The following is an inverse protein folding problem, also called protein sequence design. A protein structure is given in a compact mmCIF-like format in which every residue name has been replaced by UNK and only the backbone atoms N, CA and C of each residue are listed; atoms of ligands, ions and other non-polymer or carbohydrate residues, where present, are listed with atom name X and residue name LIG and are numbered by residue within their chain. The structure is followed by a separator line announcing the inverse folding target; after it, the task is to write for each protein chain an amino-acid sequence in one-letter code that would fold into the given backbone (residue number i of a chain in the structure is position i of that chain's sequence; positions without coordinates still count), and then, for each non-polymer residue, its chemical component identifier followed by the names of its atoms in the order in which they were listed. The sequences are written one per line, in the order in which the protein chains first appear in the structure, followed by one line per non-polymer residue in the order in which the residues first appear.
data_IF_860517616081
#
_entry.id   IF_860517616081
#
_cell.length_a   1.000
_cell.length_b   1.000
_cell.length_c   1.000
_cell.angle_alpha   90.00
_cell.angle_beta   90.00
_cell.angle_gamma   90.00
#
_symmetry.space_group_name_H-M   'P 1'
#
loop_
_entity.id
_entity.type
_entity.pdbx_description
1 polymer ?
#
# COMPACT_ATOMS: atom_id res chain seq x y z
N UNK A 1 13.89 13.04 -3.33
CA UNK A 1 12.75 12.22 -2.80
C UNK A 1 13.39 11.12 -2.05
N UNK A 2 13.24 10.63 -0.42
CA UNK A 2 14.23 9.74 0.20
C UNK A 2 14.24 8.33 -0.12
N UNK A 3 13.21 7.80 -1.07
CA UNK A 3 13.23 6.88 -1.63
C UNK A 3 12.27 5.89 -1.11
N UNK A 4 11.44 6.70 -0.02
CA UNK A 4 10.21 6.17 0.82
C UNK A 4 9.13 6.78 0.24
N UNK A 5 7.78 6.13 0.10
CA UNK A 5 6.70 6.71 0.29
C UNK A 5 5.68 6.63 1.55
N UNK A 6 5.16 7.81 1.95
CA UNK A 6 4.62 8.28 3.45
C UNK A 6 3.23 8.64 2.65
N UNK A 7 2.11 8.34 3.40
CA UNK A 7 0.80 8.30 3.51
C UNK A 7 0.28 8.52 4.99
N UNK A 8 -0.67 9.57 4.93
CA UNK A 8 -1.62 9.49 6.23
C UNK A 8 -2.94 9.09 5.82
N UNK A 9 -3.34 7.49 6.66
CA UNK A 9 -4.56 6.71 6.20
C UNK A 9 -5.54 6.65 7.18
N UNK A 10 -7.14 7.23 6.74
CA UNK A 10 -8.16 6.69 7.81
C UNK A 10 -8.86 5.78 7.44
N UNK A 11 -8.54 4.53 8.03
CA UNK A 11 -9.10 3.38 7.87
C UNK A 11 -10.56 3.42 7.86
N UNK A 12 -10.97 2.51 6.25
CA UNK A 12 -12.51 2.61 6.17
C UNK A 12 -13.71 1.96 7.38
N UNK A 13 -14.38 2.40 7.59
CA UNK A 13 -15.41 1.92 8.84
C UNK A 13 -16.50 1.07 8.12
N UNK A 14 -16.21 0.94 6.58
CA UNK A 14 -17.27 -0.11 6.22
C UNK A 14 -17.74 -1.79 6.68
N UNK A 15 -18.28 -2.14 6.99
CA UNK A 15 -18.60 -3.42 7.76
C UNK A 15 -18.35 -4.25 6.33
N UNK A 16 -17.72 -5.63 6.43
CA UNK A 16 -17.45 -6.73 5.51
C UNK A 16 -18.28 -7.82 5.99
N UNK A 17 -18.22 -8.78 4.88
CA UNK A 17 -19.23 -10.06 4.75
C UNK A 17 -18.66 -10.72 6.63
N UNK A 18 -17.66 -10.72 6.86
CA UNK A 18 -17.46 -11.09 8.05
C UNK A 18 -17.80 -10.59 9.70
N UNK A 19 -18.30 -9.50 8.87
CA UNK A 19 -18.77 -8.05 10.57
C UNK A 19 -17.57 -7.32 11.10
N UNK A 20 -16.51 -7.75 10.45
CA UNK A 20 -15.66 -6.49 10.71
C UNK A 20 -15.37 -5.74 9.53
N UNK A 21 -15.01 -4.30 9.97
CA UNK A 21 -14.58 -2.93 9.50
C UNK A 21 -13.48 -2.53 8.92
N UNK A 22 -13.09 -2.28 7.92
CA UNK A 22 -11.75 -2.07 7.58
C UNK A 22 -11.06 -2.19 5.89
N UNK A 23 -9.37 -2.36 5.74
CA UNK A 23 -9.10 -2.32 4.78
C UNK A 23 -9.66 -3.67 3.58
N UNK A 24 -8.79 -3.40 2.23
CA UNK A 24 -8.52 -4.18 1.17
C UNK A 24 -7.41 -5.03 1.71
N UNK A 25 -7.67 -6.33 1.81
CA UNK A 25 -6.90 -7.39 1.93
C UNK A 25 -6.01 -7.19 0.95
N UNK A 26 -4.29 -6.98 0.81
CA UNK A 26 -3.54 -6.99 -0.74
C UNK A 26 -2.21 -7.59 0.43
N UNK A 27 -1.16 -8.13 -0.34
CA UNK A 27 0.45 -7.88 -0.06
C UNK A 27 1.19 -7.20 -1.22
N UNK A 28 2.16 -6.55 -0.92
CA UNK A 28 3.07 -6.16 -1.80
C UNK A 28 4.46 -7.27 -2.44
N UNK A 29 4.69 -7.10 -3.97
CA UNK A 29 5.52 -8.34 -4.28
C UNK A 29 6.88 -7.65 -4.15
N UNK A 30 6.90 -6.22 -3.69
CA UNK A 30 8.87 -5.89 -3.96
C UNK A 30 8.54 -4.80 -2.27
N UNK A 31 7.56 -4.51 -2.13
CA UNK A 31 7.37 -3.45 -1.32
C UNK A 31 7.66 -3.52 0.32
N UNK A 32 8.66 -3.58 0.93
CA UNK A 32 8.09 -3.51 3.00
C UNK A 32 7.34 -2.55 3.01
N UNK A 33 6.21 -2.60 4.05
CA UNK A 33 5.83 -1.30 4.58
C UNK A 33 5.87 -1.60 5.92
N UNK A 34 5.70 -0.43 6.71
CA UNK A 34 5.19 -0.17 8.17
C UNK A 34 3.94 0.77 8.17
N UNK A 35 3.47 0.46 9.37
CA UNK A 35 2.39 1.00 9.98
C UNK A 35 2.62 1.50 11.18
N UNK A 36 2.52 3.47 11.12
CA UNK A 36 2.78 3.74 13.03
C UNK A 36 1.48 4.64 12.64
N UNK A 37 1.04 4.18 14.19
CA UNK A 37 -0.07 4.75 14.32
C UNK A 37 -0.37 5.68 15.43
N UNK A 38 -1.27 6.67 14.45
CA UNK A 38 -1.77 7.85 14.99
C UNK A 38 -2.60 8.09 16.38
N UNK A 39 -4.26 7.30 16.06
CA UNK A 39 -4.90 7.20 16.69
C UNK A 39 -5.83 6.36 16.56
N UNK A 40 -6.82 6.33 17.12
CA UNK A 40 -7.92 5.04 17.11
C UNK A 40 -7.75 4.01 17.70
N UNK A 41 -8.27 2.58 17.49
CA UNK A 41 -7.66 1.16 18.06
C UNK A 41 -7.89 0.53 16.68
N UNK A 42 -7.53 -0.96 16.61
CA UNK A 42 -8.03 -2.02 15.69
C UNK A 42 -6.92 -3.04 15.68
N UNK A 43 -6.60 -3.72 14.74
CA UNK A 43 -5.84 -4.67 14.07
C UNK A 43 -5.01 -4.44 12.63
N UNK A 44 -4.35 -5.39 12.84
CA UNK A 44 -3.75 -6.00 11.45
C UNK A 44 -3.86 -7.48 11.25
N UNK A 45 -4.48 -7.91 10.41
CA UNK A 45 -4.61 -9.46 10.35
C UNK A 45 -3.27 -9.61 9.12
N UNK A 46 -2.44 -10.76 9.17
CA UNK A 46 -1.83 -11.05 8.17
C UNK A 46 -1.62 -12.32 7.92
N UNK A 47 -1.08 -12.91 6.72
CA UNK A 47 -0.94 -14.22 6.24
C UNK A 47 0.42 -14.46 5.94
N UNK A 48 1.35 -15.14 6.24
CA UNK A 48 2.46 -15.85 5.75
C UNK A 48 2.65 -16.68 5.23
N UNK A 49 3.72 -17.40 4.27
CA UNK A 49 3.67 -18.76 4.76
C UNK A 49 4.18 -19.50 5.94
N UNK A 50 4.33 -18.93 7.05
CA UNK A 50 3.86 -19.33 8.55
C UNK A 50 2.92 -19.52 9.09
N UNK A 51 1.60 -19.08 8.53
CA UNK A 51 0.31 -19.20 8.85
C UNK A 51 -0.32 -17.33 9.15
N UNK A 52 -1.48 -17.51 9.74
CA UNK A 52 -2.26 -16.20 10.05
C UNK A 52 -1.57 -16.24 11.43
N UNK A 53 -1.52 -14.53 11.48
CA UNK A 53 -1.36 -13.74 12.55
C UNK A 53 -2.44 -12.51 12.85
N UNK A 54 -2.69 -12.08 14.03
CA UNK A 54 -3.14 -10.67 14.27
C UNK A 54 -2.69 -10.27 15.25
N UNK A 55 -2.22 -9.05 14.98
CA UNK A 55 -1.65 -7.48 15.86
C UNK A 55 -2.55 -6.35 16.14
N UNK A 56 -2.82 -6.43 17.29
CA UNK A 56 -3.49 -4.85 17.61
C UNK A 56 -2.64 -3.68 17.31
N UNK A 57 -3.88 -2.94 17.03
CA UNK A 57 -2.90 -1.55 16.84
C UNK A 57 -4.00 -0.62 17.77
N UNK A 58 -2.38 0.02 18.22
CA UNK A 58 -3.21 0.88 19.34
C UNK A 58 -2.03 2.60 18.93
N UNK A 59 -2.35 3.87 19.24
CA UNK A 59 -1.45 4.82 19.47
C UNK A 59 -0.01 4.47 20.07
N UNK A 60 1.18 4.82 19.39
CA UNK A 60 2.28 4.22 19.30
C UNK A 60 2.88 3.01 19.15
N UNK A 61 2.36 2.39 18.57
CA UNK A 61 1.92 0.73 17.90
C UNK A 61 2.72 1.04 16.31
N UNK A 62 4.36 0.26 16.37
CA UNK A 62 4.51 0.64 14.89
C UNK A 62 4.73 -1.58 14.80
N UNK A 63 4.24 -1.36 13.28
CA UNK A 63 3.90 -2.72 13.14
C UNK A 63 4.57 -2.52 11.27
N UNK A 64 5.54 -3.80 11.14
CA UNK A 64 6.63 -3.80 10.05
C UNK A 64 6.15 -5.11 9.13
N UNK A 65 6.04 -5.34 7.95
CA UNK A 65 5.97 -6.45 7.20
C UNK A 65 6.61 -6.24 6.19
N UNK A 66 7.26 -7.21 5.53
CA UNK A 66 8.30 -7.48 4.37
C UNK A 66 7.11 -8.17 2.91
N UNK A 67 7.56 -8.33 1.90
CA UNK A 67 7.19 -8.66 0.36
C UNK A 67 6.45 -9.90 0.26
N UNK A 68 5.39 -10.20 0.43
CA UNK A 68 4.93 -11.22 0.59
C UNK A 68 3.83 -11.05 1.40
N UNK A 69 4.13 -10.90 2.30
CA UNK A 69 2.82 -10.51 3.30
C UNK A 69 1.11 -10.27 3.05
N UNK A 70 0.54 -11.16 2.94
CA UNK A 70 -0.73 -10.71 2.64
C UNK A 70 -1.21 -9.80 3.90
N UNK A 71 -1.49 -8.44 4.05
CA UNK A 71 -2.20 -8.23 5.12
C UNK A 71 -3.82 -7.51 4.94
N UNK A 72 -4.47 -7.07 6.70
CA UNK A 72 -6.03 -6.62 6.41
C UNK A 72 -5.66 -5.79 7.47
N UNK A 73 -5.91 -4.38 7.16
CA UNK A 73 -6.60 -3.62 7.91
C UNK A 73 -8.03 -4.05 9.22
N UNK A 74 -7.70 -4.15 10.05
CA UNK A 74 -9.04 -3.97 10.95
C UNK A 74 -8.75 -3.11 11.95
N UNK A 75 -10.58 -1.95 11.40
CA UNK A 75 -10.83 -0.79 12.08
C UNK A 75 -11.40 -1.09 13.54
N UNK A 76 -11.30 -0.90 14.28
CA UNK A 76 -12.03 -1.16 15.96
C UNK A 76 -12.44 0.30 16.39
N UNK A 77 -12.22 1.24 15.82
CA UNK A 77 -12.94 3.10 16.31
C UNK A 77 -11.49 3.61 15.69
N UNK A 78 -12.25 4.80 14.95
CA UNK A 78 -11.08 5.74 14.09
C UNK A 78 -9.96 5.63 14.04
N UNK A 79 -9.35 4.04 13.55
CA UNK A 79 -8.12 3.59 13.09
C UNK A 79 -7.17 5.07 12.22
N UNK A 80 -6.13 5.44 12.60
CA UNK A 80 -5.50 6.33 11.61
C UNK A 80 -4.07 5.76 11.68
N UNK A 81 -3.43 5.72 10.94
CA UNK A 81 -2.18 5.57 10.59
C UNK A 81 -1.59 6.24 9.56
N UNK A 82 0.13 6.51 9.97
CA UNK A 82 1.11 6.34 8.77
C UNK A 82 1.36 5.25 8.36
N UNK A 83 1.42 4.97 7.29
CA UNK A 83 1.54 4.30 6.14
C UNK A 83 3.20 4.65 5.70
N UNK A 84 4.18 4.02 5.70
CA UNK A 84 5.72 4.25 5.18
C UNK A 84 5.65 2.85 4.54
N UNK A 85 6.35 3.16 2.97
CA UNK A 85 6.22 2.88 2.10
C UNK A 85 7.75 2.57 1.47
N UNK A 86 8.64 1.02 1.76
CA UNK A 86 9.71 1.25 0.94
C UNK A 86 9.46 1.52 -0.35
N UNK A 87 10.77 2.10 -1.22
CA UNK A 87 10.68 2.21 -2.70
C UNK A 87 8.95 3.00 -3.63
N UNK A 88 9.14 3.93 -2.79
CA UNK A 88 8.32 5.08 -3.42
C UNK A 88 8.14 4.51 -4.67
N UNK A 89 6.49 5.00 -5.63
CA UNK A 89 6.70 4.48 -6.77
C UNK A 89 6.13 3.51 -7.40
N UNK A 90 6.69 2.51 -6.80
CA UNK A 90 6.47 1.05 -6.98
C UNK A 90 4.65 0.96 -6.74
N UNK A 91 4.50 0.97 -5.21
CA UNK A 91 3.15 0.76 -4.86
C UNK A 91 1.85 1.05 -5.62
N UNK A 92 2.23 2.51 -6.52
CA UNK A 92 1.68 3.69 -7.58
C UNK A 92 1.53 2.78 -8.77
N UNK A 93 2.55 1.77 -8.99
CA UNK A 93 2.66 1.34 -10.34
C UNK A 93 2.03 -0.31 -10.63
N UNK A 94 1.62 -0.40 -9.51
CA UNK A 94 0.68 -1.98 -9.17
C UNK A 94 1.52 -2.82 -8.50
N UNK A 95 2.97 -2.85 -8.09
CA UNK A 95 3.20 -3.75 -6.43
C UNK A 95 2.05 -4.47 -5.70
N UNK A 96 1.37 -3.60 -5.28
CA UNK A 96 0.19 -4.45 -4.81
C UNK A 96 -0.69 -5.15 -5.54
N UNK A 97 -0.84 -6.51 -4.84
CA UNK A 97 -1.82 -7.60 -5.67
C UNK A 97 -2.83 -7.85 -4.70
N UNK A 98 -3.89 -7.45 -4.94
CA UNK A 98 -5.16 -7.85 -3.88
C UNK A 98 -6.15 -9.17 -4.10
N UNK A 99 -6.08 -9.89 -2.71
CA UNK A 99 -6.68 -11.08 -2.42
C UNK A 99 -8.30 -11.68 -3.11
N UNK A 100 -8.22 -11.10 -4.39
CA UNK A 100 -9.75 -11.49 -5.00
C UNK A 100 -9.44 -12.86 -5.12
N UNK A 101 -11.10 -14.00 -5.17
CA UNK A 101 -11.18 -15.03 -5.56
C UNK A 101 -10.06 -15.71 -6.90
N UNK A 102 -9.85 -17.15 -6.77
CA UNK A 102 -9.73 -17.42 -7.82
C UNK A 102 -9.47 -17.48 -8.92
N UNK A 103 -10.74 -17.09 -9.07
CA UNK A 103 -11.34 -17.09 -10.76
C UNK A 103 -11.07 -15.63 -11.44
N UNK A 104 -11.30 -14.86 -10.60
CA UNK A 104 -10.30 -13.19 -10.76
C UNK A 104 -9.44 -13.38 -11.09
N UNK A 105 -8.50 -14.20 -10.18
CA UNK A 105 -6.73 -13.80 -9.69
C UNK A 105 -6.31 -14.76 -11.21
N UNK A 106 -6.87 -15.27 -11.42
CA UNK A 106 -6.41 -16.66 -12.98
C UNK A 106 -6.85 -15.49 -14.58
N UNK A 107 -7.57 -14.51 -14.30
CA UNK A 107 -8.09 -13.72 -16.08
C UNK A 107 -7.25 -12.17 -15.54
N UNK A 108 -6.43 -11.68 -16.02
CA UNK A 108 -5.68 -10.64 -15.69
C UNK A 108 -6.58 -9.39 -16.28
N UNK A 109 -7.41 -9.32 -17.26
CA UNK A 109 -8.48 -8.46 -17.26
C UNK A 109 -9.46 -8.54 -16.29
N UNK A 110 -10.39 -9.58 -16.28
CA UNK A 110 -10.90 -9.50 -14.47
C UNK A 110 -9.90 -8.75 -13.66
N UNK A 111 -8.96 -9.25 -13.36
CA UNK A 111 -8.52 -8.63 -12.36
C UNK A 111 -8.32 -7.01 -12.14
N UNK A 112 -7.75 -6.61 -13.73
CA UNK A 112 -7.59 -5.28 -13.62
C UNK A 112 -9.17 -4.81 -13.67
N UNK A 113 -10.46 -5.03 -13.97
CA UNK A 113 -11.84 -4.68 -13.95
C UNK A 113 -12.08 -4.61 -12.36
N UNK A 114 -11.96 -5.58 -11.61
CA UNK A 114 -12.34 -5.57 -10.29
C UNK A 114 -11.09 -4.40 -9.67
N UNK A 115 -10.38 -3.90 -9.95
CA UNK A 115 -9.11 -2.72 -9.28
C UNK A 115 -9.53 -2.08 -9.57
N UNK A 116 -10.63 -1.57 -10.56
CA UNK A 116 -11.42 -0.25 -11.06
C UNK A 116 -12.39 -0.65 -10.40
N UNK A 117 -12.98 -1.14 -9.74
CA UNK A 117 -14.75 -1.10 -9.17
C UNK A 117 -14.78 -0.43 -8.22
N UNK A 118 -15.70 0.42 -7.76
CA UNK A 118 -15.83 1.16 -6.07
C UNK A 118 -14.99 0.22 -5.22
N UNK A 119 -14.61 1.47 -4.29
CA UNK A 119 -13.81 1.72 -3.44
C UNK A 119 -14.35 0.25 -2.54
N UNK A 120 -15.83 0.30 -2.29
CA UNK A 120 -16.30 -0.58 -1.18
C UNK A 120 -16.61 -1.95 -1.80
N UNK A 121 -16.56 -2.02 -3.34
CA UNK A 121 -17.16 -3.39 -4.28
C UNK A 121 -15.52 -3.92 -4.25
N UNK A 122 -14.62 -3.29 -4.52
CA UNK A 122 -13.12 -3.83 -4.46
C UNK A 122 -12.79 -4.69 -2.69
N UNK A 123 -12.83 -2.94 -2.06
CA UNK A 123 -12.76 -4.21 -0.74
C UNK A 123 -13.31 -5.55 -0.35
N UNK A 124 -14.78 -5.45 -0.23
CA UNK A 124 -15.69 -6.77 -0.24
C UNK A 124 -15.54 -7.80 -1.06
N UNK A 125 -14.79 -7.55 -2.46
CA UNK A 125 -14.33 -9.31 -3.23
C UNK A 125 -13.15 -9.39 -2.47
N UNK A 126 -12.27 -8.54 -2.27
CA UNK A 126 -10.87 -8.99 -1.84
C UNK A 126 -10.98 -9.36 -0.20
N UNK A 127 -11.77 -9.19 0.65
CA UNK A 127 -12.24 -10.02 2.09
C UNK A 127 -12.43 -10.75 1.59
N UNK A 128 -13.35 -11.57 0.69
CA UNK A 128 -14.26 -12.59 0.08
C UNK A 128 -12.62 -13.94 -0.17
N UNK A 129 -11.96 -13.29 -1.36
CA UNK A 129 -10.84 -14.17 -1.71
C UNK A 129 -10.28 -13.81 -0.07
N UNK A 130 -9.85 -13.49 0.76
CA UNK A 130 -9.15 -13.20 1.75
C UNK A 130 -9.42 -14.70 2.68
N UNK A 131 -10.71 -14.21 3.38
CA UNK A 131 -11.13 -15.52 3.99
C UNK A 131 -10.94 -16.73 3.30
N UNK A 132 -11.26 -16.92 1.80
CA UNK A 132 -11.31 -17.99 1.11
C UNK A 132 -9.90 -18.66 1.60
N UNK A 133 -8.49 -17.92 1.21
CA UNK A 133 -7.84 -18.07 1.16
C UNK A 133 -6.50 -18.47 2.63
N UNK A 134 -7.55 -17.93 3.64
CA UNK A 134 -7.28 -18.32 5.17
C UNK A 134 -7.85 -19.29 5.25
N UNK A 135 -9.06 -19.57 4.89
CA UNK A 135 -9.42 -21.07 5.40
C UNK A 135 -8.54 -22.52 4.46
N UNK A 136 -8.23 -22.34 2.70
CA UNK A 136 -7.16 -23.24 2.75
C UNK A 136 -5.76 -23.39 2.58
N UNK A 137 -5.24 -22.34 3.75
CA UNK A 137 -4.21 -22.21 4.70
C UNK A 137 -2.94 -22.07 3.16
N UNK A 138 -1.99 -22.83 3.81
CA UNK A 138 -0.84 -23.29 3.21
C UNK A 138 -0.90 -23.47 1.23
N UNK A 139 -1.35 -24.24 1.22
CA UNK A 139 -1.78 -24.69 -0.63
C UNK A 139 -2.62 -23.77 -0.86
N UNK A 140 -3.55 -22.98 -0.60
CA UNK A 140 -3.99 -21.90 -0.85
C UNK A 140 -3.64 -20.51 -0.97
N UNK A 141 -2.67 -20.26 0.18
CA UNK A 141 -1.58 -19.43 -0.47
C UNK A 141 -0.61 -19.69 -1.62
N UNK A 142 0.45 -20.18 -1.52
CA UNK A 142 1.31 -20.53 -2.49
C UNK A 142 0.29 -20.87 -3.77
N UNK A 143 -0.99 -21.07 -3.99
CA UNK A 143 -1.66 -20.29 -5.61
C UNK A 143 -2.06 -19.29 -5.47
N UNK A 144 -1.92 -18.13 -4.48
CA UNK A 144 -2.42 -17.09 -4.83
C UNK A 144 -0.83 -16.30 -5.09
N UNK A 145 0.36 -16.73 -4.42
CA UNK A 145 1.32 -16.66 -4.68
C UNK A 145 2.16 -16.71 -6.23
N UNK A 146 1.53 -17.37 -6.86
CA UNK A 146 1.62 -18.19 -8.15
C UNK A 146 1.25 -16.75 -9.05
N UNK A 147 -0.25 -16.91 -8.61
CA UNK A 147 -0.86 -16.17 -9.25
C UNK A 147 -0.53 -14.41 -9.17
N UNK A 148 -0.56 -14.46 -8.05
CA UNK A 148 0.57 -12.68 -7.55
C UNK A 148 1.61 -12.60 -8.67
N UNK A 149 2.64 -13.33 -8.69
CA UNK A 149 3.75 -13.39 -9.63
C UNK A 149 3.13 -13.26 -10.70
N UNK A 150 2.26 -13.60 -11.62
CA UNK A 150 1.98 -13.76 -12.88
C UNK A 150 1.18 -12.42 -13.29
N UNK A 151 0.40 -11.61 -12.10
CA UNK A 151 -0.33 -10.38 -12.16
C UNK A 151 0.79 -9.48 -12.33
N UNK A 152 1.99 -9.48 -12.10
CA UNK A 152 3.00 -8.29 -11.73
C UNK A 152 3.82 -8.63 -12.99
N UNK A 153 4.01 -10.11 -13.33
CA UNK A 153 5.68 -10.48 -14.48
C UNK A 153 5.26 -9.22 -15.83
N UNK A 154 4.14 -8.90 -16.31
CA UNK A 154 4.49 -7.70 -17.17
C UNK A 154 5.01 -6.55 -17.22
N UNK A 155 4.78 -6.30 -15.53
CA UNK A 155 4.95 -4.76 -15.05
C UNK A 155 6.79 -4.70 -14.82
N UNK A 156 7.31 -5.67 -14.87
CA UNK A 156 8.58 -5.90 -13.77
C UNK A 156 9.80 -4.70 -14.30
N UNK A 157 9.67 -4.83 -15.82
CA UNK A 157 10.41 -3.65 -16.22
C UNK A 157 10.61 -2.23 -16.35
N UNK A 158 8.94 -1.91 -15.98
CA UNK A 158 8.56 -0.74 -15.58
C UNK A 158 8.41 -0.86 -13.61
N UNK A 159 8.44 -1.73 -12.85
CA UNK A 159 9.12 -1.75 -11.83
C UNK A 159 10.37 -1.37 -11.34
N UNK A 160 11.42 -2.15 -12.04
CA UNK A 160 12.61 -1.93 -12.40
C UNK A 160 13.13 -0.32 -12.97
N UNK A 161 12.56 0.25 -13.96
CA UNK A 161 13.17 1.65 -14.48
C UNK A 161 12.48 2.60 -12.55
N UNK A 162 11.12 2.50 -12.29
CA UNK A 162 10.78 3.19 -11.24
C UNK A 162 11.67 3.31 -10.18
N UNK A 163 12.13 1.89 -9.86
CA UNK A 163 12.66 1.69 -8.74
C UNK A 163 14.69 2.07 -8.96
N UNK A 164 14.91 2.16 -9.88
CA UNK A 164 16.33 2.68 -10.56
C UNK A 164 15.90 4.76 -10.42
N UNK A 165 15.37 4.81 -10.72
CA UNK A 165 14.80 6.34 -11.37
C UNK A 165 14.56 7.02 -9.93
N UNK A 166 14.24 6.23 -8.54
CA UNK A 166 13.47 6.89 -7.80
C UNK A 166 14.98 6.41 -6.29
N UNK A 167 14.00 4.92 -5.65
CA UNK A 167 15.01 4.22 -4.36
C UNK A 167 16.07 4.34 -4.92
N UNK A 168 16.94 3.88 -6.11
CA UNK A 168 17.99 3.63 -6.20
C UNK A 168 19.24 4.58 -6.05
N UNK A 169 18.11 5.73 -6.91
CA UNK A 169 19.13 7.18 -7.03
C UNK A 169 19.45 8.13 -6.07
N UNK A 170 18.53 7.97 -4.90
CA UNK A 170 18.37 8.41 -3.35
C UNK A 170 19.41 7.66 -2.65
N UNK A 171 19.59 6.30 -2.86
CA UNK A 171 21.05 5.69 -2.06
C UNK A 171 22.39 5.91 -2.82
N UNK A 172 22.19 6.36 -3.67
CA UNK A 172 23.37 6.69 -4.90
C UNK A 172 24.06 7.96 -4.53
N UNK A 173 22.95 8.91 -4.08
CA UNK A 173 23.16 10.42 -3.84
C UNK A 173 23.53 10.54 -3.03
N UNK A 174 23.47 9.59 -1.51
CA UNK A 174 23.90 9.68 -0.44
C UNK A 174 25.48 9.32 -0.92
N UNK A 175 25.91 8.08 -1.51
CA UNK A 175 27.04 7.61 -1.80
C UNK A 175 28.14 8.80 -2.43
N UNK A 176 27.55 9.28 -3.21
CA UNK A 176 27.95 10.16 -3.75
C UNK A 176 28.48 11.29 -2.63
N UNK A 177 27.50 12.34 -1.76
CA UNK A 177 27.82 13.04 -0.67
C UNK A 177 28.91 12.09 0.51
N UNK A 178 28.68 11.05 0.54
CA UNK A 178 30.17 10.24 1.36
C UNK A 178 31.18 10.58 0.78
N UNK A 179 31.33 10.09 -0.26
CA UNK A 179 32.18 10.64 -1.02
C UNK A 179 32.79 12.18 -1.29
N UNK A 180 31.75 13.09 -1.59
CA UNK A 180 32.26 14.43 -1.30
C UNK A 180 33.25 14.88 -0.29
N UNK A 181 32.16 14.49 0.64
CA UNK A 181 32.45 14.44 2.90
C UNK A 181 34.02 13.90 2.89
N UNK A 182 34.18 12.88 2.19
CA UNK A 182 35.91 12.37 2.72
C UNK A 182 37.11 13.27 1.70
N UNK A 183 36.60 13.66 0.78
CA UNK A 183 37.31 14.71 -0.11
C UNK A 183 37.14 16.48 0.62
N UNK A 184 36.91 16.36 1.58
CA UNK A 184 36.60 17.74 2.33
C UNK A 184 35.27 19.27 1.44
N UNK A 185 35.23 18.31 0.28
CA UNK A 185 33.84 19.17 -0.45
C UNK A 185 32.28 19.05 0.44
N UNK A 186 32.22 20.33 0.75
CA UNK A 186 30.73 20.63 1.62
C UNK A 186 29.76 21.45 0.64
N UNK A 187 30.27 21.65 -0.60
CA UNK A 187 29.10 21.76 -1.37
C UNK A 187 27.10 21.73 -1.50
N UNK A 188 27.39 20.31 -1.05
CA UNK A 188 25.49 20.16 -1.43
C UNK A 188 25.33 20.12 0.20
N UNK A 189 26.02 20.58 1.35
CA UNK A 189 25.35 20.95 2.89
C UNK A 189 25.13 22.34 2.67
N UNK A 190 25.75 23.04 1.61
CA UNK A 190 25.81 24.73 1.20
C UNK A 190 24.17 24.92 0.59
N UNK A 191 23.71 23.90 -0.24
CA UNK A 191 22.51 23.96 -0.95
C UNK A 191 21.74 23.25 -0.38
N UNK A 192 21.51 23.02 0.97
CA UNK A 192 20.02 22.53 1.73
C UNK A 192 19.05 23.50 1.38
N UNK A 193 17.72 22.82 1.49
CA UNK A 193 16.90 23.20 1.25
C UNK A 193 15.30 23.08 2.23
N UNK A 194 14.52 23.19 2.58
CA UNK A 194 13.00 23.14 3.70
C UNK A 194 11.88 23.31 1.76
N UNK A 195 11.37 22.29 1.76
CA UNK A 195 10.08 21.94 0.77
C UNK A 195 9.15 21.24 1.85
N UNK A 196 7.84 22.21 1.64
CA UNK A 196 6.67 21.53 2.43
C UNK A 196 6.03 20.64 1.14
N UNK A 197 6.10 19.36 1.41
CA UNK A 197 5.70 18.18 0.48
C UNK A 197 3.24 18.72 0.30
N UNK A 198 3.63 19.12 -0.67
CA UNK A 198 1.88 19.01 -0.79
C UNK A 198 1.49 17.17 -0.73
N UNK A 199 0.15 17.24 -0.28
CA UNK A 199 -0.49 16.35 0.11
C UNK A 199 -1.81 15.87 -0.98
N UNK A 200 -1.87 14.99 -1.62
CA UNK A 200 -3.45 15.04 -1.87
C UNK A 200 -4.36 14.20 -1.84
N UNK A 201 -5.51 14.01 -1.61
CA UNK A 201 -6.36 13.06 -1.33
C UNK A 201 -6.77 12.07 -2.02
N UNK A 202 -7.02 10.88 -1.81
CA UNK A 202 -7.27 9.87 -2.82
C UNK A 202 -8.08 8.52 -1.69
N UNK A 203 -8.45 8.13 -2.56
CA UNK A 203 -9.31 6.48 -2.17
C UNK A 203 -8.72 5.68 -1.71
N UNK A 204 -8.02 4.98 -1.23
CA UNK A 204 -6.85 3.58 -1.45
C UNK A 204 -7.60 2.45 -1.55
N UNK A 205 -6.51 1.45 -1.14
CA UNK A 205 -7.14 0.04 -0.63
C UNK A 205 -7.76 -0.11 0.79
N UNK A 206 -7.08 0.80 1.41
CA UNK A 206 -7.91 0.40 2.92
C UNK A 206 -8.11 1.56 3.84
N UNK A 207 -8.24 2.66 3.07
CA UNK A 207 -9.22 4.01 3.21
C UNK A 207 -8.75 5.30 2.79
N UNK A 208 -9.15 6.25 3.38
CA UNK A 208 -8.92 7.56 2.71
C UNK A 208 -7.42 8.44 3.06
N UNK A 209 -6.82 8.34 2.20
CA UNK A 209 -5.35 8.47 2.18
C UNK A 209 -5.28 9.72 1.74
N UNK A 210 -3.85 10.44 2.58
CA UNK A 210 -3.23 11.97 1.80
C UNK A 210 -2.14 11.47 1.42
N UNK A 211 -1.65 11.34 0.27
CA UNK A 211 -0.14 10.52 0.04
C UNK A 211 0.37 12.21 -0.43
N UNK A 212 1.41 11.70 0.05
CA UNK A 212 2.89 13.12 -0.14
C UNK A 212 3.49 12.92 -1.44
N UNK A 213 3.31 13.74 -2.01
CA UNK A 213 3.73 12.75 -3.37
C UNK A 213 4.58 14.28 -3.78
N UNK A 214 6.13 14.01 -3.49
CA UNK A 214 7.75 14.92 -4.40
C UNK A 214 7.30 14.80 -5.68
N UNK A 215 7.20 13.66 -6.54
CA UNK A 215 8.17 13.43 -7.93
C UNK A 215 7.52 12.51 -8.26
N UNK A 216 6.05 12.41 -8.28
CA UNK A 216 5.49 11.07 -9.17
C UNK A 216 4.75 11.59 -10.34
N UNK A 217 5.35 10.88 -11.63
CA UNK A 217 4.73 11.39 -13.02
C UNK A 217 2.77 11.26 -13.09
N UNK A 218 2.75 11.63 -13.66
CA UNK A 218 1.03 11.58 -14.03
C UNK A 218 0.81 9.86 -13.84
N UNK A 219 0.22 9.99 -12.40
CA UNK A 219 -0.98 8.28 -12.22
C UNK A 219 -1.72 8.54 -13.23
N UNK A 220 -2.12 7.21 -14.22
CA UNK A 220 -3.19 6.93 -14.22
C UNK A 220 -4.13 7.14 -13.35
N UNK A 221 -5.29 8.05 -13.68
CA UNK A 221 -6.77 8.32 -13.18
C UNK A 221 -7.20 7.38 -12.08
N UNK A 222 -6.67 7.33 -11.38
CA UNK A 222 -7.81 6.35 -10.26
C UNK A 222 -8.79 7.74 -9.67
N UNK A 223 -9.92 6.76 -9.98
CA UNK A 223 -11.63 7.49 -10.04
C UNK A 223 -11.07 8.44 -8.97
N UNK A 224 -11.35 10.04 -8.82
CA UNK A 224 -11.49 11.24 -7.58
C UNK A 224 -12.44 10.29 -6.65
N UNK A 225 -12.91 11.02 -5.17
CA UNK A 225 -13.39 11.21 -4.25
C UNK A 225 -14.58 11.07 -4.97
N UNK A 226 -16.04 10.34 -4.65
CA UNK A 226 -17.12 10.52 -4.91
C UNK A 226 -17.57 11.99 -4.53
N UNK A 227 -18.48 12.67 -5.12
CA UNK A 227 -18.93 13.78 -3.96
C UNK A 227 -19.71 13.61 -3.10
N UNK A 228 -19.40 14.24 -1.44
CA UNK A 228 -20.67 14.15 -0.79
C UNK A 228 -21.90 14.50 -1.12
N UNK A 229 -22.88 12.95 -1.46
CA UNK A 229 -24.33 13.38 -1.38
C UNK A 229 -24.59 14.64 -0.87
N UNK A 230 -25.01 16.06 -1.39
CA UNK A 230 -26.12 16.63 -0.42
C UNK A 230 -27.19 16.30 0.47
N UNK A 231 -26.89 16.12 1.65
CA UNK A 231 -28.05 15.95 2.08
C UNK A 231 -28.97 17.08 2.06
N UNK A 232 -30.07 17.20 1.17
CA UNK A 232 -31.31 18.06 1.42
C UNK A 232 -31.58 17.92 2.69
N UNK A 233 -31.28 19.49 2.98
CA UNK A 233 -32.16 20.40 4.15
C UNK A 233 -33.53 20.40 3.68
N UNK A 234 -34.74 19.14 4.22
CA UNK A 234 -35.75 19.62 4.78
C UNK A 234 -36.27 20.18 6.07
#
# INVERSE_FOLDING_TARGET
MFGTGVSDLTVYDWPAEDGLRGGSPHLHTLCAEAYAVVAGSGAVQTLTWSGYEETALAPGAVVRFTPGTVHRLVNGGGLRIVVLMQNSGLPEAGDAVLTFPPDVLADPARYAAAVRSAPRERRDLAVEGFLRLRAEGRPGFAAFLEAAAGLVAPRLDAFEARWRDGPLRAAETTGAQLAALRAGDLAHLREAEVTRVPSVPRDGMCGHLLTYLSDLPDLPDLPGPAEPAEHGRD
#
